data_IF_968772607970
#
_entry.id   IF_968772607970
#
_cell.length_a   1.000
_cell.length_b   1.000
_cell.length_c   1.000
_cell.angle_alpha   90.00
_cell.angle_beta   90.00
_cell.angle_gamma   90.00
#
_symmetry.space_group_name_H-M   'P 1'
#
loop_
_entity.id
_entity.type
_entity.pdbx_description
1 polymer ?
#
# COMPACT_ATOMS: atom_id res chain seq x y z
N UNK A 1 40.40 36.49 -64.75
CA UNK A 1 39.03 36.34 -64.54
C UNK A 1 39.21 34.67 -63.93
N UNK A 2 38.38 34.66 -62.60
CA UNK A 2 38.01 33.90 -61.98
C UNK A 2 36.12 33.76 -61.33
N UNK A 3 35.46 32.72 -61.66
CA UNK A 3 34.34 32.65 -61.40
C UNK A 3 34.58 31.74 -60.15
N UNK A 4 33.28 32.81 -58.96
CA UNK A 4 33.48 31.59 -57.94
C UNK A 4 32.12 30.40 -58.02
N UNK A 5 33.04 29.40 -57.94
CA UNK A 5 31.60 28.05 -57.31
C UNK A 5 31.14 28.41 -56.00
N UNK A 6 29.42 28.57 -56.85
CA UNK A 6 28.09 28.39 -56.04
C UNK A 6 28.35 27.11 -54.98
N UNK A 7 28.45 27.74 -53.55
CA UNK A 7 27.89 26.55 -52.52
C UNK A 7 26.62 25.92 -52.19
N UNK A 8 26.03 24.86 -52.71
CA UNK A 8 24.54 24.42 -52.57
C UNK A 8 24.26 24.38 -51.50
N UNK A 9 23.27 25.08 -51.45
CA UNK A 9 22.21 25.47 -50.04
C UNK A 9 22.22 24.14 -49.05
N UNK A 10 22.52 23.86 -47.87
CA UNK A 10 21.74 23.13 -47.38
C UNK A 10 20.24 23.34 -46.73
N UNK A 11 19.38 22.09 -47.65
CA UNK A 11 17.91 22.32 -47.58
C UNK A 11 17.91 21.74 -45.94
N UNK A 12 17.56 22.68 -45.30
CA UNK A 12 17.56 21.87 -43.60
C UNK A 12 15.72 22.22 -43.95
N UNK A 13 15.43 20.84 -44.67
CA UNK A 13 13.62 20.72 -44.64
C UNK A 13 13.02 19.12 -44.66
N UNK A 14 13.98 18.50 -44.02
CA UNK A 14 13.89 17.75 -43.79
C UNK A 14 12.11 16.93 -42.84
N UNK A 15 10.62 17.59 -43.04
CA UNK A 15 9.89 17.62 -42.16
C UNK A 15 9.35 16.43 -41.86
N UNK A 16 10.41 16.13 -40.45
CA UNK A 16 9.85 14.70 -39.99
C UNK A 16 7.82 14.58 -39.80
N UNK A 17 7.67 13.77 -40.44
CA UNK A 17 6.10 13.39 -40.49
C UNK A 17 5.73 13.26 -39.29
N UNK A 18 5.15 13.95 -38.81
CA UNK A 18 4.54 14.64 -37.10
C UNK A 18 4.22 12.65 -36.79
N UNK A 19 4.47 12.61 -35.82
CA UNK A 19 4.33 11.13 -35.29
C UNK A 19 3.13 11.05 -35.10
N UNK A 20 2.21 9.68 -35.29
CA UNK A 20 0.60 9.43 -34.85
C UNK A 20 0.20 9.51 -33.66
N UNK A 21 -0.79 10.15 -33.28
CA UNK A 21 -1.23 10.64 -32.25
C UNK A 21 -1.42 8.87 -31.08
N UNK A 22 -2.22 8.03 -31.60
CA UNK A 22 -2.09 6.93 -31.50
C UNK A 22 -0.69 6.13 -30.91
N UNK A 23 0.43 6.41 -31.59
CA UNK A 23 1.79 6.14 -31.31
C UNK A 23 2.07 6.62 -29.58
N UNK A 24 1.78 8.13 -29.71
CA UNK A 24 2.14 9.43 -28.81
C UNK A 24 1.33 8.82 -27.93
N UNK A 25 0.10 8.66 -27.44
CA UNK A 25 -0.55 8.03 -26.76
C UNK A 25 -0.26 6.47 -26.12
N UNK A 26 0.19 5.63 -27.07
CA UNK A 26 1.11 4.40 -26.54
C UNK A 26 2.05 4.54 -25.79
N UNK A 27 3.24 5.40 -25.90
CA UNK A 27 4.69 5.92 -25.33
C UNK A 27 4.05 6.84 -24.00
N UNK A 28 3.07 7.62 -23.90
CA UNK A 28 2.69 8.20 -22.44
C UNK A 28 2.33 7.36 -21.61
N UNK A 29 1.12 6.60 -21.95
CA UNK A 29 0.95 5.79 -21.20
C UNK A 29 1.17 4.34 -20.84
N UNK A 30 2.39 3.81 -21.86
CA UNK A 30 3.38 3.21 -20.88
C UNK A 30 4.75 3.23 -20.41
N UNK A 31 4.79 4.37 -20.50
CA UNK A 31 6.38 5.18 -19.56
C UNK A 31 5.98 5.27 -17.98
N UNK A 32 6.85 5.10 -17.11
CA UNK A 32 7.22 5.02 -15.97
C UNK A 32 6.55 6.65 -15.59
N UNK A 33 6.29 7.08 -14.13
CA UNK A 33 6.69 7.92 -13.82
C UNK A 33 7.59 8.95 -13.90
N UNK A 34 8.61 7.94 -13.52
CA UNK A 34 9.99 9.15 -13.62
C UNK A 34 10.10 9.65 -15.31
N UNK A 35 10.00 8.90 -16.23
CA UNK A 35 10.02 8.91 -17.82
C UNK A 35 9.07 9.94 -18.39
N UNK A 36 8.02 10.49 -17.74
CA UNK A 36 7.03 11.00 -17.98
C UNK A 36 7.60 12.71 -18.49
N UNK A 37 8.62 12.98 -17.58
CA UNK A 37 8.72 14.56 -17.39
C UNK A 37 9.38 14.84 -18.94
N UNK A 38 10.45 14.27 -19.03
CA UNK A 38 11.18 13.64 -20.45
C UNK A 38 10.39 13.37 -21.61
N UNK A 39 9.63 13.01 -21.79
CA UNK A 39 8.72 12.57 -22.79
C UNK A 39 7.47 13.34 -22.87
N UNK A 40 7.07 13.82 -21.70
CA UNK A 40 6.36 15.67 -22.34
C UNK A 40 7.07 16.59 -22.72
N UNK A 41 8.45 16.82 -22.13
CA UNK A 41 9.09 18.05 -22.79
C UNK A 41 9.49 17.99 -24.66
N UNK A 42 9.33 16.64 -25.23
CA UNK A 42 9.68 16.29 -26.73
C UNK A 42 8.12 16.49 -26.97
N UNK A 43 6.91 16.62 -26.42
CA UNK A 43 5.45 16.69 -26.98
C UNK A 43 4.72 18.31 -26.89
N UNK A 44 5.90 18.96 -26.03
CA UNK A 44 5.14 19.99 -25.64
C UNK A 44 4.60 21.24 -26.21
N UNK A 45 5.23 20.81 -27.71
CA UNK A 45 4.96 22.10 -28.67
C UNK A 45 3.92 21.83 -29.55
N UNK A 46 3.52 20.30 -29.60
CA UNK A 46 2.66 19.80 -30.54
C UNK A 46 1.26 20.43 -30.10
N UNK A 47 0.81 21.19 -30.94
CA UNK A 47 -0.28 22.23 -30.39
C UNK A 47 -1.84 21.28 -31.09
N UNK A 48 -1.40 20.12 -31.37
CA UNK A 48 -2.72 18.84 -31.71
C UNK A 48 -3.46 18.48 -30.94
N UNK A 49 -4.82 18.88 -30.65
CA UNK A 49 -5.91 18.83 -29.71
C UNK A 49 -5.52 17.14 -29.23
N UNK A 50 -5.53 15.79 -29.87
CA UNK A 50 -5.24 14.88 -29.53
C UNK A 50 -3.99 14.64 -28.75
N UNK A 51 -3.18 15.09 -28.82
CA UNK A 51 -1.56 15.40 -28.25
C UNK A 51 -1.79 15.78 -26.94
N UNK A 52 -2.40 16.76 -26.78
CA UNK A 52 -2.83 18.16 -25.95
C UNK A 52 -3.52 17.27 -24.69
N UNK A 53 -4.14 16.25 -25.07
CA UNK A 53 -5.49 15.77 -24.21
C UNK A 53 -4.36 14.81 -23.79
N UNK A 54 -3.58 14.13 -24.24
CA UNK A 54 -2.67 12.85 -23.90
C UNK A 54 -1.56 13.39 -22.25
N UNK A 55 -0.80 14.85 -23.10
CA UNK A 55 -0.11 15.06 -22.23
C UNK A 55 -0.88 15.59 -21.00
N UNK A 56 -2.24 16.54 -20.80
CA UNK A 56 -2.84 16.60 -19.67
C UNK A 56 -3.27 15.43 -18.94
N UNK A 57 -3.61 14.60 -19.53
CA UNK A 57 -3.46 13.09 -18.72
C UNK A 57 -2.34 12.49 -18.06
N UNK A 58 -1.02 12.79 -18.84
CA UNK A 58 0.29 12.10 -18.19
C UNK A 58 0.28 13.33 -16.72
N UNK A 59 0.23 14.54 -16.93
CA UNK A 59 0.40 15.87 -16.33
C UNK A 59 -0.38 15.50 -14.86
N UNK A 60 -1.64 14.89 -14.90
CA UNK A 60 -2.82 14.31 -14.13
C UNK A 60 -1.86 12.94 -13.38
N UNK A 61 -1.32 12.00 -13.65
CA UNK A 61 -0.65 10.81 -13.60
C UNK A 61 0.43 11.53 -12.46
N UNK A 62 1.36 12.64 -13.15
CA UNK A 62 1.89 12.51 -12.20
C UNK A 62 1.90 13.71 -10.73
N UNK A 63 0.99 14.37 -11.15
CA UNK A 63 0.36 14.54 -9.92
C UNK A 63 -0.76 14.18 -8.69
N UNK A 64 -1.17 13.60 -9.54
CA UNK A 64 -1.59 12.42 -8.65
C UNK A 64 -0.19 11.24 -7.95
N UNK A 65 0.92 11.07 -8.04
CA UNK A 65 1.76 10.47 -8.00
C UNK A 65 2.30 11.39 -6.63
N UNK A 66 2.65 12.67 -6.94
CA UNK A 66 3.33 13.23 -6.07
C UNK A 66 2.32 13.88 -4.59
N UNK A 67 1.45 13.62 -5.14
CA UNK A 67 0.48 13.67 -4.03
C UNK A 67 0.38 12.80 -3.09
N UNK A 68 0.33 11.32 -3.62
CA UNK A 68 0.61 10.04 -2.94
C UNK A 68 1.85 10.17 -2.45
N UNK A 69 3.10 10.41 -2.89
CA UNK A 69 4.39 10.20 -2.09
C UNK A 69 4.03 11.37 -0.91
N UNK A 70 3.62 12.47 -1.16
CA UNK A 70 3.43 13.35 -0.03
C UNK A 70 2.53 12.71 1.36
N UNK A 71 1.58 11.94 0.73
CA UNK A 71 0.59 11.83 1.98
C UNK A 71 1.20 10.53 2.41
N UNK A 72 1.80 9.37 1.80
CA UNK A 72 3.04 8.48 2.42
C UNK A 72 3.85 9.18 3.21
N UNK A 73 4.67 10.17 2.81
CA UNK A 73 5.32 10.61 3.59
C UNK A 73 4.86 11.29 4.91
N UNK A 74 3.58 11.93 5.13
CA UNK A 74 2.48 12.33 6.09
C UNK A 74 2.58 10.84 6.91
N UNK A 75 1.83 9.95 6.55
CA UNK A 75 1.54 8.63 6.92
C UNK A 75 2.71 8.29 8.09
N UNK A 76 4.03 8.39 7.61
CA UNK A 76 5.43 8.35 8.53
C UNK A 76 5.84 9.02 9.76
N UNK A 77 4.64 9.91 9.94
CA UNK A 77 5.06 11.06 11.03
C UNK A 77 5.52 10.56 12.27
N UNK A 78 5.35 9.03 13.00
CA UNK A 78 5.21 8.29 14.34
C UNK A 78 6.56 7.57 13.67
N UNK A 79 7.21 6.81 12.58
CA UNK A 79 8.21 5.99 12.23
C UNK A 79 9.23 7.25 12.43
N UNK A 80 9.07 8.52 11.98
CA UNK A 80 10.12 9.58 11.91
C UNK A 80 10.27 9.71 13.41
N UNK A 81 9.24 10.32 14.20
CA UNK A 81 8.99 10.85 15.27
C UNK A 81 9.95 9.93 16.53
N UNK A 82 9.58 8.38 16.52
CA UNK A 82 10.59 7.75 16.80
C UNK A 82 11.95 6.81 16.22
N UNK A 83 12.47 7.66 15.21
CA UNK A 83 13.65 7.19 14.28
C UNK A 83 14.78 6.93 15.11
N UNK A 84 14.91 6.85 16.38
CA UNK A 84 16.10 6.73 17.43
C UNK A 84 15.98 5.19 17.38
N UNK A 85 14.72 4.38 17.37
CA UNK A 85 14.62 2.78 17.68
C UNK A 85 14.87 2.64 16.05
N UNK A 86 15.08 1.28 16.13
CA UNK A 86 15.77 -0.04 15.23
C UNK A 86 14.45 -0.55 14.82
N UNK A 87 14.17 -0.95 15.49
CA UNK A 87 12.87 -1.90 14.82
C UNK A 87 11.27 -1.38 15.63
N UNK A 88 10.84 -0.54 14.48
CA UNK A 88 9.40 -0.05 14.94
C UNK A 88 8.47 -0.95 14.28
N UNK A 89 7.38 -1.57 15.50
CA UNK A 89 6.29 -2.26 14.87
C UNK A 89 5.57 -1.96 14.95
N UNK A 90 4.40 -1.85 13.95
CA UNK A 90 2.67 -1.29 13.65
C UNK A 90 2.20 -2.93 13.73
N UNK A 91 0.92 -2.25 14.81
CA UNK A 91 0.42 -3.75 14.98
C UNK A 91 -1.13 -3.24 14.80
N UNK A 92 -1.72 -4.06 14.33
CA UNK A 92 -3.68 -3.70 13.98
C UNK A 92 -3.87 -5.32 14.08
N UNK A 93 -5.69 -4.95 14.66
CA UNK A 93 -6.23 -6.41 14.11
C UNK A 93 -7.38 -6.29 13.32
N UNK A 94 -8.09 -7.86 12.92
CA UNK A 94 -8.94 -7.90 12.42
C UNK A 94 -9.92 -9.17 12.71
N UNK A 95 -11.48 -8.75 12.93
CA UNK A 95 -12.34 -9.91 13.35
C UNK A 95 -12.77 -10.09 14.53
N UNK A 96 -12.91 -8.53 15.11
CA UNK A 96 -13.72 -8.44 16.52
C UNK A 96 -14.80 -7.72 16.10
N UNK A 97 -15.10 -7.40 14.78
CA UNK A 97 -16.99 -6.75 14.54
C UNK A 97 -17.82 -7.89 13.93
N UNK A 98 -16.92 -8.82 12.90
CA UNK A 98 -18.02 -10.27 12.80
C UNK A 98 -18.29 -10.88 13.60
N UNK A 99 -19.94 -11.19 12.98
CA UNK A 99 -20.38 -12.30 14.01
C UNK A 99 -20.00 -13.99 14.33
N UNK A 100 -18.90 -14.35 12.77
CA UNK A 100 -18.38 -15.32 12.96
C UNK A 100 -16.71 -15.55 12.20
N UNK A 101 -16.20 -16.48 12.55
CA UNK A 101 -14.91 -16.21 12.24
C UNK A 101 -13.58 -16.07 13.48
N UNK A 102 -12.34 -16.44 13.43
CA UNK A 102 -11.52 -15.47 13.86
C UNK A 102 -10.80 -14.34 14.10
N UNK A 103 -10.61 -13.71 15.19
CA UNK A 103 -9.66 -12.67 15.25
C UNK A 103 -7.83 -12.95 14.50
N UNK A 104 -7.49 -11.96 13.97
CA UNK A 104 -6.46 -11.86 13.25
C UNK A 104 -5.58 -10.69 13.90
N UNK A 105 -4.43 -10.62 14.04
CA UNK A 105 -3.58 -9.80 14.38
C UNK A 105 -2.10 -9.89 13.43
N UNK A 106 -1.96 -8.61 12.99
CA UNK A 106 -1.21 -8.34 12.08
C UNK A 106 0.21 -8.03 13.25
N UNK A 107 1.35 -7.80 12.89
CA UNK A 107 2.48 -7.13 13.73
C UNK A 107 3.39 -6.88 12.36
N UNK A 108 3.73 -5.74 12.14
CA UNK A 108 5.10 -5.26 11.00
C UNK A 108 5.78 -4.77 11.44
N UNK A 109 7.29 -5.18 10.93
CA UNK A 109 8.63 -4.46 10.96
C UNK A 109 8.30 -3.70 9.26
N UNK A 110 8.40 -2.56 9.26
CA UNK A 110 9.43 -2.20 7.89
C UNK A 110 10.75 -1.54 7.87
N UNK A 111 10.85 -1.47 6.36
CA UNK A 111 12.74 -0.52 6.56
C UNK A 111 12.62 1.19 7.26
N UNK A 112 13.34 1.60 7.62
CA UNK A 112 13.36 3.25 7.98
C UNK A 112 12.68 3.59 6.55
N UNK A 113 13.62 3.59 5.79
CA UNK A 113 14.06 4.08 3.98
C UNK A 113 12.79 3.22 3.38
N UNK A 114 11.08 3.10 3.87
CA UNK A 114 10.29 2.69 3.85
C UNK A 114 9.46 3.49 2.44
N UNK A 115 9.43 2.73 1.35
CA UNK A 115 8.92 3.36 0.01
C UNK A 115 7.29 3.27 -0.42
N UNK A 116 6.72 2.25 -0.01
CA UNK A 116 5.69 1.37 -0.35
C UNK A 116 4.63 2.87 -0.33
N UNK A 117 4.32 2.79 -1.71
CA UNK A 117 3.02 3.78 -1.46
C UNK A 117 1.34 3.07 -1.31
N UNK A 118 0.46 3.91 -1.45
CA UNK A 118 -0.93 3.50 -1.02
C UNK A 118 -1.50 2.73 -0.14
N UNK A 119 -0.17 2.63 1.16
CA UNK A 119 -0.88 2.14 2.42
C UNK A 119 -2.03 2.88 3.01
N UNK A 120 -2.96 2.16 3.37
CA UNK A 120 -3.77 3.16 3.83
C UNK A 120 -4.95 2.10 4.84
N UNK A 121 -5.51 3.02 5.66
CA UNK A 121 -7.12 2.04 6.38
C UNK A 121 -7.15 0.97 5.30
N UNK A 122 -7.33 -0.57 5.88
CA UNK A 122 -7.40 -1.61 5.14
C UNK A 122 -9.22 -1.97 4.25
N UNK A 123 -10.17 -0.86 5.16
CA UNK A 123 -11.42 -1.21 5.06
C UNK A 123 -11.69 0.12 3.50
N UNK A 124 -10.70 1.21 3.67
CA UNK A 124 -10.45 2.45 2.36
C UNK A 124 -9.93 1.74 1.09
N UNK A 125 -9.55 0.48 1.24
CA UNK A 125 -9.37 -0.51 -0.33
C UNK A 125 -9.96 -0.97 -0.84
N UNK A 126 -9.92 -1.38 -2.05
CA UNK A 126 -10.29 -2.36 -2.74
C UNK A 126 -9.51 -3.78 -2.24
N UNK A 127 -10.37 -4.87 -2.28
CA UNK A 127 -10.00 -6.57 -2.11
C UNK A 127 -8.60 -6.29 -3.28
N UNK A 128 -8.53 -6.14 -4.57
CA UNK A 128 -7.24 -6.00 -5.30
C UNK A 128 -6.29 -5.22 -4.96
N UNK A 129 -6.55 -3.65 -4.71
CA UNK A 129 -5.31 -2.87 -4.59
C UNK A 129 -5.22 -3.72 -2.49
N UNK A 130 -5.59 -4.50 -1.62
CA UNK A 130 -5.00 -5.01 -0.27
C UNK A 130 -4.55 -6.00 -0.70
N UNK A 131 -4.30 -6.95 -1.92
CA UNK A 131 -3.86 -8.09 -2.23
C UNK A 131 -2.72 -7.61 -2.75
N UNK A 132 -2.51 -6.56 -4.01
CA UNK A 132 -1.22 -5.96 -4.14
C UNK A 132 -0.36 -5.60 -2.96
N UNK A 133 -0.66 -4.82 -2.17
CA UNK A 133 0.19 -3.87 -1.23
C UNK A 133 0.32 -5.69 0.13
N UNK A 134 0.11 -6.27 -0.34
CA UNK A 134 -0.08 -7.46 0.49
C UNK A 134 1.19 -8.32 0.46
N UNK A 135 1.09 -8.58 -1.02
CA UNK A 135 2.31 -9.39 -1.56
C UNK A 135 3.63 -8.20 -1.43
N UNK A 136 3.65 -6.59 -1.52
CA UNK A 136 5.00 -5.94 -1.62
C UNK A 136 5.09 -5.68 -0.29
N UNK A 137 4.04 -5.67 1.00
CA UNK A 137 4.32 -5.58 1.93
C UNK A 137 5.48 -6.74 2.65
N UNK A 138 4.68 -7.95 2.30
CA UNK A 138 5.43 -9.43 2.74
C UNK A 138 6.90 -9.67 1.94
N UNK A 139 7.22 -8.83 0.79
CA UNK A 139 8.39 -8.76 0.36
C UNK A 139 9.47 -7.68 0.94
N UNK A 140 8.91 -6.45 0.87
CA UNK A 140 9.50 -5.45 1.54
C UNK A 140 9.85 -5.68 2.93
N UNK A 141 9.06 -6.05 3.62
CA UNK A 141 8.91 -5.89 5.61
C UNK A 141 10.21 -6.70 6.15
N UNK A 142 10.64 -5.80 7.36
CA UNK A 142 11.88 -6.54 8.32
C UNK A 142 11.46 -8.09 8.60
N UNK A 143 10.28 -7.88 9.43
CA UNK A 143 9.68 -8.83 9.53
C UNK A 143 8.18 -8.26 9.62
N UNK A 144 7.11 -10.20 9.77
CA UNK A 144 6.25 -9.64 9.64
C UNK A 144 5.94 -11.35 10.68
N UNK A 145 4.62 -10.95 11.64
CA UNK A 145 4.33 -12.38 12.52
C UNK A 145 2.65 -11.76 12.71
N UNK A 146 2.06 -12.97 12.52
CA UNK A 146 0.56 -13.14 12.34
C UNK A 146 0.27 -14.12 13.65
N UNK A 147 -0.86 -13.16 14.25
CA UNK A 147 -1.55 -14.29 15.72
C UNK A 147 -3.27 -14.39 15.52
N UNK A 148 -3.36 -15.34 16.46
CA UNK A 148 -4.85 -15.99 15.67
C UNK A 148 -5.12 -15.73 16.90
N UNK A 149 -6.55 -16.07 16.92
CA UNK A 149 -7.68 -16.58 18.26
C UNK A 149 -9.15 -17.04 17.61
N UNK A 150 -9.24 -18.30 17.91
CA UNK A 150 -10.21 -19.01 17.16
C UNK A 150 -11.62 -18.88 17.88
N UNK A 151 -12.70 -18.77 17.03
CA UNK A 151 -13.70 -18.70 18.16
C UNK A 151 -14.42 -19.55 19.15
N UNK A 152 -13.82 -20.19 18.98
CA UNK A 152 -13.75 -21.57 20.62
C UNK A 152 -13.27 -20.60 21.74
N UNK A 153 -11.68 -20.03 21.68
CA UNK A 153 -11.44 -19.22 22.52
C UNK A 153 -11.76 -17.85 22.74
N UNK A 154 -12.58 -17.15 21.98
CA UNK A 154 -12.93 -16.10 22.00
C UNK A 154 -14.25 -16.09 23.00
N UNK A 155 -15.31 -17.01 22.93
CA UNK A 155 -15.89 -17.50 23.63
C UNK A 155 -15.68 -18.10 24.75
N UNK A 156 -14.49 -18.74 25.52
CA UNK A 156 -13.88 -19.17 26.44
C UNK A 156 -13.02 -17.77 27.32
N UNK A 157 -12.97 -16.53 26.64
CA UNK A 157 -11.90 -15.85 27.05
C UNK A 157 -12.74 -14.22 27.12
N UNK A 158 -13.63 -14.27 26.33
CA UNK A 158 -14.57 -12.87 25.71
C UNK A 158 -13.08 -12.19 24.55
N UNK A 159 -13.95 -11.34 23.59
CA UNK A 159 -13.49 -10.88 21.97
C UNK A 159 -11.91 -9.81 22.76
N UNK A 160 -12.27 -9.27 23.83
CA UNK A 160 -11.47 -8.34 23.59
C UNK A 160 -10.03 -8.78 24.88
N UNK A 161 -9.94 -10.13 25.66
CA UNK A 161 -8.67 -11.35 25.83
C UNK A 161 -7.82 -11.70 24.49
N UNK A 162 -9.29 -12.33 23.58
CA UNK A 162 -9.14 -13.25 22.55
C UNK A 162 -8.24 -12.21 21.43
N UNK A 163 -8.49 -11.19 21.50
CA UNK A 163 -7.59 -9.93 20.87
C UNK A 163 -5.87 -9.82 21.37
N UNK A 164 -5.97 -9.48 22.46
CA UNK A 164 -4.61 -9.30 22.64
C UNK A 164 -3.79 -10.56 23.08
N UNK A 165 -4.64 -11.78 23.17
CA UNK A 165 -3.72 -13.48 22.84
C UNK A 165 -2.77 -13.29 21.49
N UNK A 166 -3.89 -12.94 20.37
CA UNK A 166 -3.44 -12.51 18.94
C UNK A 166 -2.48 -11.97 18.80
N UNK A 167 -2.26 -10.39 19.48
CA UNK A 167 -1.31 -9.38 19.54
C UNK A 167 -0.28 -9.99 20.07
N UNK A 168 -0.34 -10.63 20.72
CA UNK A 168 0.94 -10.75 21.15
C UNK A 168 1.62 -12.16 20.79
N UNK A 169 0.90 -12.86 20.01
CA UNK A 169 1.35 -14.34 19.70
C UNK A 169 1.86 -13.39 17.95
N UNK A 170 1.17 -12.56 17.16
CA UNK A 170 2.00 -12.28 16.26
C UNK A 170 3.19 -11.43 16.63
N UNK A 171 3.67 -10.63 17.35
CA UNK A 171 4.89 -10.07 17.94
C UNK A 171 5.57 -11.11 18.47
N UNK A 172 5.50 -11.96 19.04
CA UNK A 172 6.34 -13.30 19.18
C UNK A 172 6.83 -14.27 18.17
N UNK A 173 5.63 -14.09 16.98
CA UNK A 173 6.21 -14.91 15.92
C UNK A 173 7.12 -13.89 14.70
N UNK A 174 7.53 -12.66 15.34
CA UNK A 174 8.23 -11.42 14.61
C UNK A 174 9.82 -12.51 14.29
N UNK A 175 10.66 -12.46 13.51
CA UNK A 175 12.26 -12.84 13.22
C UNK A 175 13.04 -12.23 14.04
N UNK A 176 12.50 -10.60 14.04
CA UNK A 176 12.90 -9.59 14.65
C UNK A 176 12.43 -9.67 15.30
N UNK A 177 13.20 -9.10 17.03
CA UNK A 177 12.82 -8.45 17.98
C UNK A 177 12.08 -6.83 17.86
N UNK A 178 11.22 -6.32 18.15
CA UNK A 178 10.71 -5.08 17.97
C UNK A 178 11.28 -4.47 19.25
N UNK A 179 11.62 -2.84 18.93
CA UNK A 179 12.04 -2.13 20.49
C UNK A 179 11.48 -0.94 20.80
N UNK A 180 9.97 -1.04 19.64
CA UNK A 180 8.81 0.21 20.03
C UNK A 180 8.03 -0.47 19.18
N UNK A 181 6.62 -0.08 19.49
CA UNK A 181 5.64 -0.77 19.20
C UNK A 181 4.32 0.36 18.94
N UNK A 182 3.96 -0.28 17.92
CA UNK A 182 2.43 1.16 17.77
C UNK A 182 1.64 0.74 17.38
N UNK A 183 0.80 0.79 18.18
CA UNK A 183 -0.75 0.18 18.27
C UNK A 183 -2.14 1.01 17.98
N UNK A 184 -2.79 0.52 17.48
CA UNK A 184 -3.83 1.03 16.67
C UNK A 184 -5.11 0.98 18.21
N UNK A 185 -4.71 2.06 18.67
CA UNK A 185 -5.87 2.92 19.72
C UNK A 185 -5.35 1.64 20.79
N UNK A 186 -4.91 0.33 20.93
CA UNK A 186 -4.66 -0.14 21.80
C UNK A 186 -3.33 -0.13 22.91
N UNK A 187 -3.10 -0.52 24.17
CA UNK A 187 -2.01 -0.91 25.08
C UNK A 187 -2.40 -2.69 25.39
N UNK A 188 -1.21 -3.38 25.16
CA UNK A 188 -1.41 -4.49 25.12
C UNK A 188 -0.53 -5.09 26.14
N UNK A 189 -1.86 -5.98 27.11
CA UNK A 189 -0.70 -6.08 28.66
C UNK A 189 0.24 -7.24 28.45
N UNK A 190 0.92 -7.71 29.27
CA UNK A 190 1.82 -8.92 29.44
C UNK A 190 3.11 -8.29 28.10
N UNK A 191 3.22 -7.17 27.45
CA UNK A 191 4.39 -6.72 26.72
C UNK A 191 5.23 -6.05 27.18
N UNK A 192 6.44 -6.38 27.43
CA UNK A 192 7.30 -5.30 28.02
C UNK A 192 7.89 -4.52 27.04
N UNK A 193 7.60 -4.61 25.60
CA UNK A 193 8.54 -3.85 25.00
C UNK A 193 7.65 -2.20 24.84
N UNK A 194 8.18 -1.37 25.07
CA UNK A 194 7.47 0.21 25.14
C UNK A 194 6.16 0.56 23.69
N UNK A 195 5.60 0.77 24.26
CA UNK A 195 3.81 0.91 23.29
C UNK A 195 3.79 2.29 23.24
N UNK A 196 3.10 2.51 22.10
CA UNK A 196 2.30 4.10 21.82
C UNK A 196 1.31 3.77 21.06
N UNK A 197 -0.34 3.73 22.32
CA UNK A 197 -1.42 3.72 21.14
C UNK A 197 -1.37 5.19 20.46
N UNK A 198 -2.12 4.97 19.99
CA UNK A 198 -2.39 6.21 18.55
C UNK A 198 -3.48 5.46 18.14
N UNK A 199 -4.88 6.56 18.78
CA UNK A 199 -6.06 6.62 17.97
C UNK A 199 -6.42 6.57 16.78
N UNK A 200 -6.95 5.60 15.60
CA UNK A 200 -6.92 5.46 14.23
C UNK A 200 -5.30 5.45 13.45
N UNK A 201 -5.13 4.66 14.19
CA UNK A 201 -3.35 4.62 14.30
C UNK A 201 -2.94 3.83 12.48
N UNK A 202 -4.24 2.93 11.94
CA UNK A 202 -4.18 2.68 10.49
C UNK A 202 -4.04 3.73 9.44
N UNK A 203 -4.40 5.12 9.79
CA UNK A 203 -4.79 6.03 8.98
C UNK A 203 -3.51 6.87 9.27
N UNK A 204 -2.72 6.90 10.40
CA UNK A 204 -1.67 7.62 11.04
C UNK A 204 -0.33 7.22 11.04
N UNK A 205 -0.31 5.90 10.83
CA UNK A 205 1.53 5.23 10.79
C UNK A 205 1.07 4.22 9.88
N UNK A 206 2.46 4.51 8.89
CA UNK A 206 2.13 3.56 7.86
C UNK A 206 2.69 2.08 8.55
N UNK A 207 3.41 2.12 9.28
CA UNK A 207 3.46 0.36 10.18
C UNK A 207 2.07 -0.16 10.57
N UNK A 208 1.17 0.51 11.61
CA UNK A 208 0.15 0.26 11.77
C UNK A 208 -0.64 -0.51 10.30
N UNK A 209 -0.83 0.76 9.39
CA UNK A 209 -1.52 0.65 8.23
C UNK A 209 -0.95 -0.58 7.69
N UNK A 210 0.21 -0.78 7.04
CA UNK A 210 0.54 -2.36 6.98
C UNK A 210 0.54 -3.54 7.40
N UNK A 211 0.57 -3.73 9.20
CA UNK A 211 -0.22 -4.73 10.19
C UNK A 211 -1.91 -4.64 9.61
N UNK A 212 -2.65 -3.60 9.34
CA UNK A 212 -4.04 -4.04 9.23
C UNK A 212 -4.24 -4.34 7.51
N UNK A 213 -3.58 -4.55 6.52
CA UNK A 213 -3.54 -4.63 5.16
C UNK A 213 -3.25 -6.23 5.30
N UNK A 214 -1.93 -6.32 5.88
CA UNK A 214 -1.55 -7.81 6.42
C UNK A 214 -2.45 -8.79 7.23
N UNK A 215 -3.01 -8.54 8.06
CA UNK A 215 -4.10 -8.95 9.21
C UNK A 215 -5.60 -9.27 8.28
N UNK A 216 -5.70 -8.01 7.41
CA UNK A 216 -7.09 -8.29 7.18
C UNK A 216 -6.87 -9.42 5.76
N UNK A 217 -6.11 -8.88 4.43
CA UNK A 217 -5.94 -9.99 3.50
C UNK A 217 -5.92 -11.22 4.38
N UNK A 218 -4.93 -12.08 5.49
CA UNK A 218 -5.18 -13.30 5.63
C UNK A 218 -6.46 -13.61 6.53
N UNK A 219 -7.19 -12.76 6.95
CA UNK A 219 -8.25 -13.24 7.87
C UNK A 219 -9.45 -13.70 6.84
N UNK A 220 -9.36 -12.53 5.43
CA UNK A 220 -10.05 -12.53 4.11
C UNK A 220 -10.21 -13.75 3.67
N UNK A 221 -8.45 -14.36 3.05
CA UNK A 221 -8.37 -15.73 3.11
C UNK A 221 -8.25 -16.62 3.62
N UNK A 222 -8.75 -16.82 4.96
CA UNK A 222 -9.43 -17.77 5.81
C UNK A 222 -10.62 -18.12 5.72
N UNK A 223 -11.17 -16.91 5.94
CA UNK A 223 -12.79 -17.02 5.55
C UNK A 223 -13.15 -17.24 3.96
N UNK A 224 -12.52 -17.32 3.55
CA UNK A 224 -12.94 -18.08 1.68
C UNK A 224 -12.76 -20.02 1.76
N UNK A 225 -11.63 -20.40 3.09
CA UNK A 225 -11.67 -21.04 3.40
C UNK A 225 -12.46 -22.03 3.71
N UNK A 226 -12.63 -20.89 4.61
CA UNK A 226 -14.08 -21.76 5.42
C UNK A 226 -15.47 -21.77 4.81
N UNK A 227 -15.40 -20.86 3.71
CA UNK A 227 -16.50 -20.99 3.10
C UNK A 227 -16.66 -22.41 2.26
N UNK A 228 -15.32 -23.35 1.91
CA UNK A 228 -15.53 -24.59 1.02
C UNK A 228 -15.63 -25.44 1.87
N UNK A 229 -16.00 -25.57 3.38
CA UNK A 229 -16.17 -26.22 4.33
C UNK A 229 -17.42 -25.77 4.88
N UNK A 230 -18.17 -24.78 4.96
CA UNK A 230 -19.38 -24.44 5.50
C UNK A 230 -19.95 -23.41 4.28
N UNK A 231 -20.64 -23.94 3.06
CA UNK A 231 -21.00 -23.04 1.97
C UNK A 231 -22.08 -22.47 2.00
N UNK A 232 -23.22 -23.08 2.82
CA UNK A 232 -24.27 -22.47 3.53
C UNK A 232 -24.41 -21.15 4.14
N UNK A 233 -23.19 -20.67 4.90
CA UNK A 233 -22.79 -19.32 5.33
C UNK A 233 -21.73 -18.17 4.39
N UNK A 234 -21.98 -18.49 3.43
CA UNK A 234 -21.61 -17.87 2.46
C UNK A 234 -20.19 -16.79 3.02
N UNK A 235 -19.30 -17.41 3.73
CA UNK A 235 -18.25 -16.70 4.16
C UNK A 235 -17.07 -15.81 3.22
N UNK A 236 -17.02 -16.69 2.04
CA UNK A 236 -16.28 -16.01 0.61
C UNK A 236 -17.13 -14.70 0.29
N UNK A 237 -18.49 -14.26 0.92
CA UNK A 237 -18.39 -13.01 0.42
C UNK A 237 -18.86 -12.10 1.79
N UNK A 238 -19.44 -12.35 2.85
CA UNK A 238 -19.41 -11.57 3.80
C UNK A 238 -18.56 -11.98 4.52
N UNK A 239 -17.45 -12.58 4.82
CA UNK A 239 -16.18 -12.64 5.57
C UNK A 239 -16.60 -12.43 7.54
N UNK A 240 -18.09 -13.36 7.56
CA UNK A 240 -18.18 -13.70 8.94
C UNK A 240 -19.36 -12.64 8.97
N UNK A 241 -19.27 -11.24 8.79
CA UNK A 241 -20.73 -10.24 9.05
C UNK A 241 -22.01 -10.85 8.49
N UNK A 242 -22.29 -10.19 9.50
CA UNK A 242 -24.02 -10.66 9.08
C UNK A 242 -24.83 -9.54 7.93
N UNK A 243 -25.28 -10.76 7.18
CA UNK A 243 -25.89 -10.75 5.87
C UNK A 243 -27.01 -9.54 6.19
N UNK A 244 -27.04 -8.84 5.64
CA UNK A 244 -28.63 -7.65 5.11
C UNK A 244 -29.24 -8.56 4.36
#
# INVERSE_FOLDING_TARGET
MRVPLGVPGMDAGAGRMAEKIGIIRGKLQAADISELPVLLSVYETDERAGVQAEIARAKKRIAAYEKEVKRTQALQQYEREYAAYAHICGIDEVGRGPLAGPVVAGAVILPKDCDILYINDSKKLSEKKREELYDIIMEKAVAVGLGYSTPERIDEINILQATYEAMREAIGKLAVTPDLLLNDAVTIPEVTVRQVPIIKGDAKSISIGAASIVAKVTRDRLMVQYDEVYPMYGFASNKGYGAR
#
